data_IF_568929529934
#
_entry.id   IF_568929529934
#
_cell.length_a   1.000
_cell.length_b   1.000
_cell.length_c   1.000
_cell.angle_alpha   90.00
_cell.angle_beta   90.00
_cell.angle_gamma   90.00
#
_symmetry.space_group_name_H-M   'P 1'
#
loop_
_entity.id
_entity.type
_entity.pdbx_description
1 polymer ?
#
# COMPACT_ATOMS: atom_id res chain seq x y z
N UNK A 1 -40.23 -20.81 39.37
CA UNK A 1 -39.71 -20.40 38.29
C UNK A 1 -38.61 -19.47 37.72
N UNK A 2 -37.45 -20.44 37.59
CA UNK A 2 -35.93 -18.73 37.36
C UNK A 2 -36.24 -18.91 36.27
N UNK A 3 -36.03 -17.19 35.86
CA UNK A 3 -35.76 -16.66 34.25
C UNK A 3 -34.21 -16.67 34.93
N UNK A 4 -33.87 -16.79 33.49
CA UNK A 4 -32.52 -17.32 32.86
C UNK A 4 -31.87 -15.61 32.00
N UNK A 5 -31.34 -14.83 32.81
CA UNK A 5 -30.59 -13.69 32.36
C UNK A 5 -28.81 -14.56 31.62
N UNK A 6 -29.25 -14.10 29.96
CA UNK A 6 -28.21 -14.36 29.12
C UNK A 6 -26.96 -13.11 29.61
N UNK A 7 -25.70 -13.56 29.84
CA UNK A 7 -24.85 -12.47 29.99
C UNK A 7 -24.35 -11.76 28.84
N UNK A 8 -24.44 -10.44 28.49
CA UNK A 8 -24.16 -9.93 27.70
C UNK A 8 -22.68 -9.78 27.88
N UNK A 9 -21.31 -10.05 27.41
CA UNK A 9 -20.22 -10.08 27.55
C UNK A 9 -19.79 -8.45 27.30
N UNK A 10 -19.39 -7.33 28.01
CA UNK A 10 -19.27 -6.27 27.98
C UNK A 10 -17.09 -6.00 26.81
N UNK A 11 -17.03 -5.54 25.87
CA UNK A 11 -15.94 -5.59 25.45
C UNK A 11 -15.68 -3.71 26.22
N UNK A 12 -14.52 -3.99 27.42
CA UNK A 12 -13.90 -3.13 27.93
C UNK A 12 -12.95 -2.46 26.32
N UNK A 13 -13.85 -1.17 26.19
CA UNK A 13 -12.51 -0.32 25.34
C UNK A 13 -11.33 -0.20 26.40
N UNK A 14 -10.43 -0.84 26.11
CA UNK A 14 -8.93 0.04 26.60
C UNK A 14 -8.59 1.48 26.41
N UNK A 15 -8.92 2.63 27.40
CA UNK A 15 -8.67 4.15 27.55
C UNK A 15 -7.41 4.30 27.85
N UNK A 16 -6.65 4.66 26.25
CA UNK A 16 -4.72 4.94 26.37
C UNK A 16 -5.19 6.59 26.35
N UNK A 17 -4.48 6.92 27.68
CA UNK A 17 -4.45 8.06 28.47
C UNK A 17 -3.55 9.11 27.36
N UNK A 18 -3.57 10.25 27.09
CA UNK A 18 -2.90 11.13 26.29
C UNK A 18 -1.51 11.73 26.80
N UNK A 19 -0.33 11.34 25.83
CA UNK A 19 0.76 12.86 26.36
C UNK A 19 1.16 12.90 25.17
N UNK A 20 0.67 14.00 24.81
CA UNK A 20 1.37 15.35 23.97
C UNK A 20 2.66 15.22 23.96
N UNK A 21 3.50 15.09 22.31
CA UNK A 21 4.73 15.72 22.83
C UNK A 21 5.10 16.94 21.45
N UNK A 22 5.51 17.86 22.06
CA UNK A 22 6.37 18.83 21.32
C UNK A 22 7.25 18.71 19.94
N UNK A 23 7.04 18.48 18.98
CA UNK A 23 8.45 18.37 18.09
C UNK A 23 9.45 18.87 18.55
N UNK A 24 10.46 17.58 18.44
CA UNK A 24 11.72 18.30 18.88
C UNK A 24 12.23 19.26 18.04
N UNK A 25 12.41 20.00 17.90
CA UNK A 25 12.94 21.23 16.95
C UNK A 25 14.39 20.64 16.88
N UNK A 26 15.07 20.49 15.44
CA UNK A 26 16.32 19.57 15.37
C UNK A 26 17.64 20.88 15.45
N UNK A 27 18.41 20.88 16.41
CA UNK A 27 19.64 21.96 16.19
C UNK A 27 20.17 22.29 14.74
N UNK A 28 20.32 23.30 14.07
CA UNK A 28 19.79 23.75 12.97
C UNK A 28 21.12 22.75 12.23
N UNK A 29 20.75 22.09 11.12
CA UNK A 29 21.03 21.52 10.08
C UNK A 29 21.56 22.29 8.70
N UNK A 30 22.76 22.70 8.94
CA UNK A 30 23.07 23.52 8.06
C UNK A 30 23.37 22.58 6.30
N UNK A 31 22.87 23.01 4.91
CA UNK A 31 22.62 22.54 4.33
C UNK A 31 23.82 21.06 3.39
N UNK A 32 23.48 20.44 3.37
CA UNK A 32 24.17 19.10 2.51
C UNK A 32 24.61 17.88 3.55
N UNK A 33 24.45 17.85 5.22
CA UNK A 33 25.07 16.61 5.73
C UNK A 33 23.42 16.43 6.45
N UNK A 34 23.80 14.67 6.27
CA UNK A 34 22.55 13.62 6.96
C UNK A 34 22.21 14.44 8.96
N UNK A 35 21.46 14.51 9.28
CA UNK A 35 20.87 14.13 10.75
C UNK A 35 22.55 14.08 11.55
N UNK A 36 23.25 14.62 13.00
CA UNK A 36 24.32 13.96 13.30
C UNK A 36 23.88 12.33 14.04
N UNK A 37 24.75 11.48 13.99
CA UNK A 37 24.15 10.50 14.75
C UNK A 37 24.52 10.77 16.50
N UNK A 38 23.46 10.20 16.73
CA UNK A 38 22.87 10.81 18.24
C UNK A 38 23.16 9.37 19.62
N UNK A 39 23.48 8.18 18.89
CA UNK A 39 23.34 7.08 19.35
C UNK A 39 24.17 7.37 20.91
N UNK A 40 23.75 6.46 21.43
CA UNK A 40 24.84 6.88 22.94
C UNK A 40 25.55 5.83 23.33
N UNK A 41 26.79 6.23 23.79
CA UNK A 41 27.85 5.21 24.24
C UNK A 41 26.89 3.94 25.15
N UNK A 42 27.28 2.91 25.14
CA UNK A 42 26.43 2.10 25.72
C UNK A 42 26.98 1.82 27.23
N UNK A 43 25.86 1.66 28.54
CA UNK A 43 26.30 1.68 29.34
C UNK A 43 27.02 0.50 30.04
N UNK A 44 27.21 -0.37 29.42
CA UNK A 44 27.65 -1.32 29.72
C UNK A 44 28.06 -2.59 28.79
N UNK A 45 29.22 -3.26 28.25
CA UNK A 45 30.30 -3.80 27.62
C UNK A 45 29.16 -5.07 27.32
N UNK A 46 29.64 -5.81 26.14
CA UNK A 46 29.13 -6.55 25.79
C UNK A 46 29.50 -7.96 26.15
N UNK A 47 30.35 -8.13 26.88
CA UNK A 47 30.70 -9.20 28.05
C UNK A 47 28.86 -9.13 28.62
N UNK A 48 29.19 -7.75 29.44
CA UNK A 48 27.84 -7.75 30.67
C UNK A 48 26.46 -8.02 29.46
N UNK A 49 26.64 -7.72 28.79
CA UNK A 49 25.10 -7.48 27.97
C UNK A 49 24.73 -9.23 27.43
N UNK A 50 26.13 -10.11 26.95
CA UNK A 50 25.52 -11.60 27.16
C UNK A 50 25.65 -12.55 28.16
N UNK A 51 26.14 -12.04 29.21
CA UNK A 51 25.69 -12.59 31.05
C UNK A 51 24.34 -11.85 31.33
N UNK A 52 24.03 -11.33 30.56
CA UNK A 52 22.21 -11.02 30.60
C UNK A 52 21.26 -11.32 30.10
N UNK A 53 21.79 -12.49 29.25
CA UNK A 53 21.29 -12.72 28.18
C UNK A 53 20.57 -11.90 26.96
N UNK A 54 21.67 -11.05 26.45
CA UNK A 54 21.03 -10.11 25.63
C UNK A 54 22.87 -10.48 24.28
N UNK A 55 22.30 -10.89 23.54
CA UNK A 55 23.47 -11.11 22.24
C UNK A 55 23.98 -9.43 21.54
N UNK A 56 24.82 -9.38 21.28
CA UNK A 56 24.87 -8.66 20.01
C UNK A 56 25.04 -9.25 18.72
N UNK A 57 24.65 -8.88 17.77
CA UNK A 57 25.15 -9.11 16.39
C UNK A 57 25.06 -8.09 15.10
N UNK A 58 26.29 -7.86 14.67
CA UNK A 58 26.76 -6.20 13.51
C UNK A 58 26.94 -6.72 12.53
N UNK A 59 26.24 -5.94 11.40
CA UNK A 59 26.72 -5.43 9.97
C UNK A 59 26.83 -4.51 9.68
N UNK A 60 27.28 -3.87 8.36
CA UNK A 60 27.78 -2.73 8.25
C UNK A 60 26.42 -1.48 8.85
N UNK A 61 25.41 -2.00 8.70
CA UNK A 61 24.46 -0.86 8.67
C UNK A 61 23.61 -1.29 10.14
N UNK A 62 23.69 -2.15 10.53
CA UNK A 62 22.77 -2.64 11.50
C UNK A 62 23.59 -2.91 12.45
N UNK A 63 23.56 -2.27 14.05
CA UNK A 63 24.03 -3.34 15.93
C UNK A 63 22.76 -3.72 16.20
N UNK A 64 22.20 -5.13 16.32
CA UNK A 64 21.47 -5.68 17.05
C UNK A 64 21.66 -6.20 18.16
N UNK A 65 21.12 -5.65 19.19
CA UNK A 65 21.05 -6.38 20.76
C UNK A 65 19.64 -7.23 20.65
N UNK A 66 19.31 -8.16 20.72
CA UNK A 66 18.66 -9.27 21.13
C UNK A 66 18.91 -10.17 22.05
N UNK A 67 17.44 -10.90 23.23
CA UNK A 67 17.71 -11.67 23.70
C UNK A 67 16.77 -13.06 22.80
N UNK A 68 16.84 -13.45 21.82
CA UNK A 68 16.53 -14.25 20.49
C UNK A 68 17.51 -15.17 20.69
N UNK A 69 17.68 -16.30 19.93
CA UNK A 69 18.57 -17.10 19.62
C UNK A 69 19.16 -16.91 18.44
N UNK A 70 20.62 -17.44 18.62
CA UNK A 70 21.55 -16.73 17.69
C UNK A 70 21.29 -17.11 16.32
N UNK A 71 20.82 -18.19 16.19
CA UNK A 71 20.43 -18.64 14.70
C UNK A 71 19.02 -17.38 13.62
N UNK A 72 18.41 -17.06 14.47
CA UNK A 72 17.08 -16.08 14.43
C UNK A 72 18.30 -15.17 13.96
N UNK A 73 19.00 -14.35 15.28
CA UNK A 73 19.38 -12.60 14.52
C UNK A 73 20.45 -13.15 13.75
N UNK A 74 21.20 -13.92 13.59
CA UNK A 74 22.16 -13.59 12.99
C UNK A 74 22.02 -13.52 11.53
N UNK A 75 20.63 -13.47 10.74
CA UNK A 75 19.96 -13.51 9.55
C UNK A 75 19.56 -12.35 9.30
N UNK A 76 19.00 -11.71 10.58
CA UNK A 76 18.87 -10.09 10.73
C UNK A 76 19.09 -8.94 10.05
N UNK A 77 20.72 -8.57 10.45
CA UNK A 77 21.35 -7.45 9.89
C UNK A 77 22.05 -7.46 8.64
N UNK A 78 22.16 -8.86 8.23
CA UNK A 78 22.05 -8.69 6.37
C UNK A 78 21.22 -8.16 5.90
N UNK A 79 19.90 -8.52 6.50
CA UNK A 79 18.63 -7.61 5.47
C UNK A 79 18.82 -5.84 5.68
N UNK A 80 19.06 -5.74 6.66
CA UNK A 80 19.08 -3.75 6.66
C UNK A 80 20.28 -4.02 5.68
N UNK A 81 21.47 -4.54 5.42
CA UNK A 81 22.60 -4.19 4.67
C UNK A 81 22.07 -3.82 3.15
N UNK A 82 21.04 -4.89 2.79
CA UNK A 82 20.35 -4.87 1.45
C UNK A 82 19.44 -3.39 1.42
N UNK A 83 18.26 -3.57 2.46
CA UNK A 83 17.29 -2.39 2.06
C UNK A 83 18.16 -1.32 2.36
N UNK A 84 19.36 -0.91 2.49
CA UNK A 84 19.95 0.13 2.46
C UNK A 84 20.30 0.62 0.93
N UNK A 85 21.06 -0.68 0.46
CA UNK A 85 20.76 -0.16 -1.01
C UNK A 85 19.58 0.13 -1.89
N UNK A 86 18.88 -0.93 -1.91
CA UNK A 86 17.33 -0.50 -2.15
C UNK A 86 16.57 0.90 -1.45
N UNK A 87 16.91 1.57 -0.77
CA UNK A 87 16.99 2.54 -0.05
C UNK A 87 17.41 3.68 -1.14
N UNK A 88 18.75 3.83 -0.92
CA UNK A 88 19.35 4.62 -1.52
C UNK A 88 19.21 4.84 -3.38
N UNK A 89 18.82 3.49 -3.67
CA UNK A 89 18.26 3.48 -4.94
C UNK A 89 16.93 4.13 -5.25
N UNK A 90 16.21 4.29 -4.36
CA UNK A 90 14.85 4.90 -4.08
C UNK A 90 14.85 6.12 -3.97
N UNK A 91 15.34 6.53 -3.05
CA UNK A 91 15.49 7.75 -2.21
C UNK A 91 16.21 8.75 -2.51
N UNK A 92 17.51 8.08 -3.09
CA UNK A 92 18.80 8.83 -3.22
C UNK A 92 19.90 8.60 -1.99
N UNK A 93 21.05 8.85 -2.29
CA UNK A 93 22.19 8.69 -1.25
C UNK A 93 21.86 9.41 -0.05
N UNK A 94 21.93 9.08 0.99
CA UNK A 94 22.27 10.25 2.43
C UNK A 94 23.51 10.85 1.99
N UNK A 95 22.96 12.13 2.47
CA UNK A 95 24.29 13.19 2.47
C UNK A 95 24.73 12.74 3.42
N UNK A 96 26.60 12.90 3.10
CA UNK A 96 27.72 12.36 4.48
C UNK A 96 27.06 12.91 5.84
N UNK A 97 27.77 12.11 6.39
CA UNK A 97 27.71 12.52 8.10
C UNK A 97 28.89 13.75 7.91
N UNK A 98 28.75 14.85 8.92
CA UNK A 98 29.97 15.91 9.34
C UNK A 98 31.64 15.18 9.73
N UNK A 99 31.20 14.04 10.50
CA UNK A 99 31.88 13.42 11.27
C UNK A 99 32.39 12.12 10.00
N UNK A 100 32.32 12.52 8.87
CA UNK A 100 32.83 11.24 7.70
C UNK A 100 32.44 9.95 8.24
N UNK A 101 31.32 9.98 9.47
CA UNK A 101 30.88 8.40 9.72
C UNK A 101 30.20 7.56 8.46
N UNK A 102 30.30 6.40 8.77
CA UNK A 102 29.37 5.83 7.98
C UNK A 102 27.55 5.39 8.68
N UNK A 103 26.39 5.11 8.02
CA UNK A 103 25.65 5.17 8.32
C UNK A 103 25.71 4.06 9.04
N UNK A 104 25.23 3.44 10.31
CA UNK A 104 24.93 2.66 10.84
C UNK A 104 23.81 2.67 12.35
N UNK A 105 22.86 2.03 12.25
CA UNK A 105 21.57 1.95 13.23
C UNK A 105 21.90 1.04 14.78
N UNK A 106 21.11 1.82 15.65
CA UNK A 106 21.11 0.46 16.42
C UNK A 106 19.50 -0.01 17.00
N UNK A 107 19.67 -1.44 16.08
CA UNK A 107 18.30 -1.64 16.46
C UNK A 107 18.30 -2.78 18.36
N UNK A 108 17.07 -2.78 18.97
CA UNK A 108 17.07 -3.17 19.86
C UNK A 108 15.98 -4.63 19.80
N UNK A 109 15.67 -5.51 19.54
CA UNK A 109 14.86 -6.73 19.17
C UNK A 109 14.43 -7.86 20.73
N UNK A 110 13.20 -7.50 20.95
CA UNK A 110 13.31 -7.67 22.45
C UNK A 110 12.07 -9.00 22.60
N UNK A 111 12.24 -10.79 23.17
CA UNK A 111 11.55 -11.09 23.59
C UNK A 111 11.41 -10.90 24.98
N UNK A 112 12.15 -10.78 25.95
CA UNK A 112 12.05 -10.65 27.18
C UNK A 112 12.22 -8.86 27.49
N UNK A 113 11.11 -7.74 27.61
CA UNK A 113 11.75 -6.11 27.88
C UNK A 113 12.19 -6.29 28.96
N UNK A 114 11.91 -7.09 30.01
CA UNK A 114 12.45 -6.34 31.45
C UNK A 114 14.47 -6.60 31.53
N UNK A 115 14.51 -7.19 30.69
CA UNK A 115 16.55 -7.31 30.12
C UNK A 115 16.70 -6.55 29.60
N UNK A 116 16.23 -5.95 28.91
CA UNK A 116 16.76 -4.27 28.20
C UNK A 116 16.66 -3.08 29.10
N UNK A 117 15.59 -3.36 30.39
CA UNK A 117 15.15 -2.44 30.64
C UNK A 117 16.22 -2.25 31.89
N UNK A 118 16.79 -3.81 32.48
CA UNK A 118 17.83 -3.88 33.60
C UNK A 118 19.00 -3.50 32.98
N UNK A 119 19.13 -3.45 31.12
CA UNK A 119 20.44 -3.37 31.07
C UNK A 119 20.88 -1.81 30.22
N UNK A 120 19.78 -0.89 31.07
CA UNK A 120 19.70 0.33 30.31
C UNK A 120 19.81 0.87 29.10
N UNK A 121 19.38 -0.25 28.05
CA UNK A 121 19.15 0.01 27.05
C UNK A 121 17.61 0.58 26.11
N UNK A 122 16.66 0.74 27.45
CA UNK A 122 15.70 1.67 26.76
C UNK A 122 15.36 2.90 27.31
N UNK A 123 14.51 3.50 26.60
CA UNK A 123 14.51 5.32 26.77
C UNK A 123 13.26 5.30 27.20
N UNK A 124 13.26 6.51 28.40
CA UNK A 124 12.42 6.68 28.85
C UNK A 124 11.16 7.64 28.14
N UNK A 125 11.64 7.85 27.36
CA UNK A 125 10.40 8.39 25.57
C UNK A 125 9.93 7.46 25.11
N UNK A 126 10.22 5.86 25.69
CA UNK A 126 9.24 4.85 24.83
C UNK A 126 8.10 4.58 25.37
N UNK A 127 6.64 4.87 24.92
CA UNK A 127 5.53 4.33 25.46
C UNK A 127 5.66 2.85 26.28
N UNK A 128 4.75 2.24 27.05
CA UNK A 128 4.90 1.16 27.98
C UNK A 128 4.40 0.55 27.08
N UNK A 129 3.33 0.51 25.92
CA UNK A 129 3.20 -0.40 24.98
C UNK A 129 3.47 -0.09 23.58
N UNK A 130 4.16 -0.90 23.10
CA UNK A 130 4.30 -0.43 21.19
C UNK A 130 5.43 -2.20 20.65
N UNK A 131 4.70 -2.24 19.51
CA UNK A 131 5.41 -3.12 18.60
C UNK A 131 6.66 -2.93 17.84
N UNK A 132 6.93 -1.40 17.68
CA UNK A 132 7.95 -0.81 17.05
C UNK A 132 7.85 0.52 17.40
N UNK A 133 9.32 1.01 17.79
CA UNK A 133 9.50 2.59 17.47
C UNK A 133 11.03 2.58 17.48
N UNK A 134 10.88 3.84 16.38
CA UNK A 134 12.16 4.45 16.27
C UNK A 134 12.57 5.57 16.87
N UNK A 135 13.94 6.00 17.21
CA UNK A 135 14.10 7.26 17.36
C UNK A 135 15.65 7.47 17.32
N UNK A 136 15.90 8.58 16.50
CA UNK A 136 17.25 8.81 15.92
C UNK A 136 17.45 7.88 15.21
N UNK A 137 18.83 7.36 15.52
CA UNK A 137 20.11 5.96 14.83
C UNK A 137 19.86 4.99 15.77
N UNK A 138 18.46 4.79 16.05
CA UNK A 138 18.22 4.11 17.36
C UNK A 138 16.33 3.29 16.58
N UNK A 139 16.29 2.02 17.40
CA UNK A 139 15.24 1.28 16.92
C UNK A 139 14.94 0.54 18.15
N UNK A 140 13.25 0.11 18.83
CA UNK A 140 12.89 -1.10 19.77
C UNK A 140 11.41 -1.62 19.07
N UNK A 141 11.87 -2.83 18.97
CA UNK A 141 10.63 -3.59 18.79
C UNK A 141 10.27 -5.10 19.75
N UNK A 142 9.54 -5.31 20.04
CA UNK A 142 8.76 -6.53 20.91
C UNK A 142 9.12 -7.71 19.43
N UNK A 143 9.20 -8.29 20.31
CA UNK A 143 9.77 -9.91 19.24
C UNK A 143 8.01 -10.35 18.74
N UNK A 144 7.87 -11.12 17.25
CA UNK A 144 7.19 -10.89 16.99
C UNK A 144 6.57 -13.14 16.35
N UNK A 145 5.57 -12.98 16.76
CA UNK A 145 5.05 -14.25 16.54
C UNK A 145 5.49 -15.43 15.12
N UNK A 146 5.39 -14.49 14.38
CA UNK A 146 5.61 -14.64 12.88
C UNK A 146 7.10 -14.16 12.50
N UNK A 147 7.74 -14.95 11.78
CA UNK A 147 8.94 -15.07 11.35
C UNK A 147 8.83 -13.55 9.81
N UNK A 148 7.91 -13.88 9.21
CA UNK A 148 8.01 -13.02 8.65
C UNK A 148 7.55 -11.30 8.92
N UNK A 149 6.71 -10.93 10.15
CA UNK A 149 6.45 -9.96 10.66
C UNK A 149 7.06 -9.28 11.71
N UNK A 150 8.45 -9.65 12.17
CA UNK A 150 9.61 -9.87 13.32
C UNK A 150 11.07 -8.72 11.93
N UNK A 151 10.63 -9.49 10.71
CA UNK A 151 11.35 -8.94 9.33
C UNK A 151 10.59 -7.79 9.06
N UNK A 152 9.44 -7.49 8.92
CA UNK A 152 8.47 -6.28 8.63
C UNK A 152 8.66 -4.99 9.24
N UNK A 153 8.30 -5.37 10.50
CA UNK A 153 8.84 -4.41 11.63
C UNK A 153 10.10 -3.91 11.94
N UNK A 154 11.03 -4.70 11.69
CA UNK A 154 12.50 -4.58 11.77
C UNK A 154 13.16 -3.54 10.50
N UNK A 155 12.36 -3.89 8.99
CA UNK A 155 12.45 -3.13 8.13
C UNK A 155 11.73 -2.04 8.30
N UNK A 156 10.45 -1.78 8.65
CA UNK A 156 9.88 -0.41 8.94
C UNK A 156 10.16 0.29 9.83
N UNK A 157 10.66 -0.28 10.85
CA UNK A 157 11.71 0.65 11.84
C UNK A 157 12.84 1.56 11.34
N UNK A 158 13.57 0.66 10.40
CA UNK A 158 15.19 1.10 9.91
C UNK A 158 14.30 1.67 8.71
N UNK A 159 13.74 1.39 8.08
CA UNK A 159 13.20 2.68 6.87
C UNK A 159 13.33 4.03 7.86
N UNK A 160 12.35 4.21 8.72
CA UNK A 160 12.17 5.10 9.68
C UNK A 160 14.01 5.66 9.67
N UNK A 161 14.63 5.34 10.16
CA UNK A 161 15.89 5.76 10.92
C UNK A 161 16.32 6.29 9.79
N UNK A 162 16.47 5.16 8.33
CA UNK A 162 16.91 6.04 7.05
C UNK A 162 16.49 6.96 6.69
N UNK A 163 15.08 7.35 6.83
CA UNK A 163 14.50 8.78 6.20
C UNK A 163 14.51 9.86 6.93
N UNK A 164 14.30 9.69 8.52
CA UNK A 164 14.39 10.82 9.33
C UNK A 164 16.02 11.18 9.63
N UNK A 165 17.13 10.44 8.90
CA UNK A 165 18.23 10.99 8.88
C UNK A 165 18.73 12.02 7.82
N UNK A 166 17.36 12.14 6.71
CA UNK A 166 17.51 13.26 5.91
C UNK A 166 17.15 14.61 6.93
N UNK A 167 18.36 15.53 6.63
CA UNK A 167 17.81 16.99 7.68
C UNK A 167 16.92 17.86 7.21
N UNK A 168 15.65 18.14 8.01
CA UNK A 168 15.14 19.28 7.21
C UNK A 168 13.56 18.42 6.29
N UNK A 169 13.35 17.56 6.55
CA UNK A 169 12.50 16.67 5.66
C UNK A 169 11.22 17.20 6.03
N UNK A 170 10.53 17.01 5.41
CA UNK A 170 9.34 17.81 5.29
C UNK A 170 8.13 17.11 4.43
N UNK A 171 7.80 16.41 5.49
CA UNK A 171 6.61 15.29 4.76
C UNK A 171 5.49 14.80 5.40
N UNK A 172 4.82 14.59 5.21
CA UNK A 172 3.29 13.76 5.85
C UNK A 172 3.66 12.67 6.58
N UNK A 173 3.09 12.76 7.64
CA UNK A 173 3.31 11.54 8.51
C UNK A 173 2.49 10.19 8.00
N UNK A 174 1.96 10.51 6.97
CA UNK A 174 1.20 8.73 6.40
C UNK A 174 2.23 8.60 5.11
N UNK A 175 2.86 9.53 4.43
CA UNK A 175 4.15 9.49 3.65
C UNK A 175 5.91 8.59 4.38
N UNK A 176 5.63 8.73 5.13
CA UNK A 176 6.87 8.12 6.70
C UNK A 176 6.36 6.74 6.55
N UNK A 177 4.94 6.55 7.26
CA UNK A 177 4.42 5.18 8.01
C UNK A 177 3.98 4.30 6.48
N UNK A 178 3.76 5.32 5.39
CA UNK A 178 3.31 4.64 4.49
C UNK A 178 4.66 4.08 3.46
N UNK A 179 5.83 4.72 3.43
CA UNK A 179 7.03 3.94 3.09
C UNK A 179 7.85 3.09 3.42
N UNK A 180 7.50 3.29 5.37
CA UNK A 180 7.81 2.27 6.17
C UNK A 180 7.29 0.84 6.10
N UNK A 181 6.05 0.73 5.74
CA UNK A 181 5.35 -0.37 5.77
C UNK A 181 5.55 -0.70 4.11
N UNK A 182 5.81 -0.36 3.13
CA UNK A 182 6.06 -0.56 1.74
C UNK A 182 7.92 -1.17 1.35
N UNK A 183 8.40 -0.53 2.35
CA UNK A 183 9.85 -1.14 2.42
C UNK A 183 9.40 -2.73 3.28
N UNK A 184 9.16 -2.27 4.37
CA UNK A 184 8.71 -3.31 4.98
C UNK A 184 8.12 -4.56 4.33
N UNK A 185 6.94 -4.09 3.54
CA UNK A 185 6.55 -5.65 2.49
C UNK A 185 7.92 -6.27 1.40
N UNK A 186 8.01 -7.33 1.87
CA UNK A 186 9.42 -7.88 1.67
C UNK A 186 8.66 -9.55 0.99
N UNK A 187 10.06 -10.10 0.55
CA UNK A 187 10.26 -11.40 0.28
C UNK A 187 11.88 -11.72 0.75
N UNK A 188 12.25 -12.90 1.12
CA UNK A 188 13.45 -13.34 1.24
C UNK A 188 13.72 -14.94 0.25
N UNK A 189 14.23 -14.52 -0.69
CA UNK A 189 15.03 -15.53 -1.89
C UNK A 189 15.73 -15.75 -2.21
N UNK A 190 16.39 -17.55 -1.78
CA UNK A 190 17.86 -17.89 -1.32
C UNK A 190 18.79 -16.78 -0.65
N UNK A 191 17.99 -16.16 0.41
CA UNK A 191 18.92 -14.90 1.08
C UNK A 191 19.40 -13.31 0.68
N UNK A 192 18.31 -13.42 -0.47
CA UNK A 192 18.39 -11.94 -1.19
C UNK A 192 16.95 -11.34 -0.56
N UNK A 193 16.83 -9.96 -0.31
CA UNK A 193 15.76 -8.89 0.10
C UNK A 193 15.28 -8.05 -1.25
N UNK A 194 14.26 -8.42 -1.51
CA UNK A 194 13.13 -7.59 -2.46
C UNK A 194 11.98 -6.99 -1.45
N UNK A 195 12.01 -5.81 -1.83
CA UNK A 195 11.02 -5.05 -1.08
C UNK A 195 10.09 -4.53 -1.85
N UNK A 196 9.26 -3.42 -1.60
CA UNK A 196 7.91 -2.75 -1.80
C UNK A 196 6.98 -3.63 -2.98
N UNK A 197 6.84 -4.72 -2.41
CA UNK A 197 5.79 -5.83 -3.20
C UNK A 197 4.19 -5.44 -2.89
N UNK A 198 3.60 -5.77 -3.57
CA UNK A 198 2.11 -6.22 -3.50
C UNK A 198 2.10 -7.46 -2.71
N UNK A 199 1.52 -7.85 -2.13
CA UNK A 199 1.17 -9.10 -1.72
C UNK A 199 0.73 -10.02 -2.15
N UNK A 200 0.98 -10.86 -3.02
CA UNK A 200 0.27 -11.98 -3.45
C UNK A 200 -0.44 -13.31 -3.29
N UNK A 201 -0.27 -13.64 -1.74
CA UNK A 201 -1.01 -14.19 -0.99
C UNK A 201 -1.39 -13.72 0.31
N UNK A 202 -2.02 -14.63 1.12
CA UNK A 202 -1.65 -14.15 2.48
C UNK A 202 -0.58 -15.33 3.72
N UNK A 203 -0.76 -16.41 2.69
CA UNK A 203 0.08 -17.30 3.81
C UNK A 203 2.17 -17.03 3.54
N UNK A 204 2.27 -16.13 3.06
CA UNK A 204 3.56 -15.71 2.96
C UNK A 204 3.99 -14.84 3.46
N UNK A 205 2.76 -13.83 3.68
CA UNK A 205 2.83 -12.25 4.00
C UNK A 205 1.97 -12.14 5.36
N UNK A 206 2.07 -13.39 6.29
CA UNK A 206 1.19 -13.52 7.71
C UNK A 206 1.75 -12.16 8.61
N UNK A 207 0.34 -11.91 8.89
CA UNK A 207 0.77 -10.74 10.12
C UNK A 207 0.36 -9.35 9.42
N UNK A 208 0.76 -9.28 7.91
CA UNK A 208 0.50 -7.80 7.24
C UNK A 208 -0.47 -7.23 7.15
N UNK A 209 -1.66 -7.97 6.94
CA UNK A 209 -3.15 -7.81 6.68
C UNK A 209 -3.48 -6.76 6.10
N UNK A 210 -2.70 -5.71 5.59
CA UNK A 210 -2.53 -4.47 4.89
C UNK A 210 -4.44 -4.33 4.15
N UNK A 211 -4.32 -5.24 3.18
CA UNK A 211 -5.31 -5.42 2.18
C UNK A 211 -6.81 -6.22 2.89
N UNK A 212 -6.48 -6.74 3.64
CA UNK A 212 -7.55 -7.34 4.50
C UNK A 212 -7.93 -6.18 5.06
N UNK A 213 -7.46 -5.21 6.21
CA UNK A 213 -8.15 -4.02 6.68
C UNK A 213 -8.70 -3.21 5.63
N UNK A 214 -8.04 -2.93 4.35
CA UNK A 214 -8.35 -2.05 3.59
C UNK A 214 -9.59 -2.58 3.01
N UNK A 215 -9.81 -3.77 2.75
CA UNK A 215 -11.27 -4.13 2.05
C UNK A 215 -12.08 -4.17 3.31
N UNK A 216 -11.73 -4.35 4.88
CA UNK A 216 -12.70 -4.54 6.05
C UNK A 216 -13.26 -2.82 6.07
N UNK A 217 -12.34 -2.28 5.86
CA UNK A 217 -12.64 -0.42 6.01
C UNK A 217 -13.26 -0.21 4.84
N UNK A 218 -13.28 -0.53 4.18
CA UNK A 218 -14.10 -0.15 2.50
C UNK A 218 -15.37 -0.64 3.03
N UNK A 219 -15.73 -1.73 3.67
CA UNK A 219 -17.35 -1.83 4.24
C UNK A 219 -17.74 -1.05 4.86
N UNK A 220 -16.87 -0.61 5.88
CA UNK A 220 -17.49 -0.09 7.21
C UNK A 220 -17.53 1.13 6.85
N UNK A 221 -16.27 2.18 6.56
CA UNK A 221 -16.35 3.41 6.35
C UNK A 221 -16.24 3.64 5.04
N UNK A 222 -15.76 3.50 4.10
CA UNK A 222 -15.71 3.81 2.43
C UNK A 222 -14.43 4.00 2.67
N UNK A 223 -14.09 4.50 1.28
CA UNK A 223 -12.67 4.64 0.84
C UNK A 223 -12.47 6.06 1.31
N UNK A 224 -11.48 6.44 1.55
CA UNK A 224 -10.76 7.75 2.46
C UNK A 224 -10.39 8.47 1.14
N UNK A 225 -10.26 9.79 0.87
CA UNK A 225 -9.67 10.51 0.22
C UNK A 225 -8.51 10.77 -0.32
N UNK A 226 -7.64 10.41 -1.71
CA UNK A 226 -6.29 9.96 -1.78
C UNK A 226 -5.23 10.73 -0.95
N UNK A 227 -5.65 12.43 -1.24
CA UNK A 227 -4.97 13.11 -0.81
C UNK A 227 -5.61 13.81 0.94
N UNK A 228 -6.63 13.16 1.18
CA UNK A 228 -6.48 13.03 2.38
C UNK A 228 -6.34 12.71 3.27
N UNK A 229 -5.39 11.37 3.08
CA UNK A 229 -4.66 10.65 3.94
C UNK A 229 -3.39 11.22 4.74
N UNK A 230 -3.45 12.52 4.04
CA UNK A 230 -2.15 13.15 3.62
C UNK A 230 -1.78 14.01 5.38
N UNK A 231 -3.25 14.45 5.27
CA UNK A 231 -3.76 15.23 6.60
C UNK A 231 -4.10 14.39 7.87
N UNK A 232 -3.36 13.30 7.84
CA UNK A 232 -3.53 12.42 8.86
C UNK A 232 -2.85 13.16 9.65
N UNK A 233 -2.94 13.14 11.11
CA UNK A 233 -1.89 13.56 12.43
C UNK A 233 -1.13 11.94 13.21
N UNK A 234 -0.34 12.26 13.93
CA UNK A 234 0.07 11.00 14.59
C UNK A 234 -0.60 10.50 15.33
N UNK A 235 -1.89 10.88 16.19
CA UNK A 235 -3.10 10.61 16.65
C UNK A 235 -3.59 9.66 15.83
N UNK A 236 -3.55 9.85 14.53
CA UNK A 236 -4.29 9.06 13.75
C UNK A 236 -3.84 7.42 13.77
N UNK A 237 -2.55 7.19 13.68
CA UNK A 237 -1.58 6.43 14.12
C UNK A 237 -1.32 5.92 15.28
N UNK A 238 -1.72 6.44 16.54
CA UNK A 238 -1.48 5.75 17.45
C UNK A 238 -2.65 4.82 17.83
N UNK A 239 -4.19 5.14 17.07
CA UNK A 239 -5.67 4.75 17.44
C UNK A 239 -5.83 3.72 16.49
N UNK A 240 -5.55 4.13 15.44
CA UNK A 240 -6.11 3.29 14.43
C UNK A 240 -5.20 2.65 13.42
N UNK A 241 -5.02 1.01 13.54
CA UNK A 241 -4.44 0.55 12.37
C UNK A 241 -4.71 0.78 11.05
N UNK A 242 -5.80 1.28 10.79
CA UNK A 242 -6.29 1.05 9.57
C UNK A 242 -5.73 2.77 8.98
N UNK A 243 -4.99 3.04 9.78
CA UNK A 243 -4.38 4.12 9.05
C UNK A 243 -2.64 3.43 8.55
N UNK A 244 -2.39 2.83 9.05
CA UNK A 244 -1.06 2.54 8.52
C UNK A 244 -1.68 1.25 7.06
N UNK A 245 -2.19 1.06 7.01
CA UNK A 245 -3.11 0.46 5.96
C UNK A 245 -3.26 1.00 4.61
N UNK A 246 -3.93 2.16 5.11
CA UNK A 246 -4.29 2.93 3.88
C UNK A 246 -3.27 3.75 3.84
N UNK A 247 -2.22 4.27 4.37
CA UNK A 247 -0.89 4.98 3.79
C UNK A 247 0.07 4.14 3.49
N UNK A 248 -0.24 2.47 3.75
CA UNK A 248 0.76 1.90 2.93
C UNK A 248 0.18 1.97 1.72
N UNK A 249 -1.46 1.40 1.15
CA UNK A 249 -2.10 1.58 -0.13
C UNK A 249 -1.40 3.09 -0.85
N UNK A 250 -1.79 3.88 -0.33
CA UNK A 250 -1.73 5.25 -0.90
C UNK A 250 0.24 4.90 -1.45
N UNK A 251 0.63 4.77 -0.63
CA UNK A 251 2.39 4.63 -1.02
C UNK A 251 2.50 3.63 -2.39
N UNK A 252 2.01 2.12 -2.11
CA UNK A 252 1.70 1.20 -2.78
C UNK A 252 1.24 1.93 -4.13
N UNK A 253 0.19 2.40 -4.30
CA UNK A 253 -0.76 3.18 -5.38
C UNK A 253 0.20 4.23 -6.44
N UNK A 254 0.73 4.87 -5.28
CA UNK A 254 1.46 6.34 -5.84
C UNK A 254 2.54 5.32 -6.42
N UNK A 255 3.49 4.35 -6.10
CA UNK A 255 4.48 3.84 -6.58
C UNK A 255 4.92 2.69 -7.67
N UNK A 256 3.25 2.55 -7.78
CA UNK A 256 3.08 1.19 -8.52
C UNK A 256 2.60 1.67 -10.04
N UNK A 257 1.15 2.31 -9.72
CA UNK A 257 0.63 3.18 -10.54
C UNK A 257 1.32 3.29 -11.65
N UNK A 258 1.48 3.23 -13.14
CA UNK A 258 1.91 3.90 -14.34
C UNK A 258 1.84 5.63 -14.25
N UNK A 259 0.47 5.94 -14.12
CA UNK A 259 0.14 7.51 -13.82
C UNK A 259 1.21 8.09 -12.71
N UNK A 260 1.69 7.64 -12.10
CA UNK A 260 2.09 8.35 -10.80
C UNK A 260 3.29 7.97 -10.55
N UNK A 261 3.92 6.67 -10.92
CA UNK A 261 4.97 6.09 -10.45
C UNK A 261 6.62 7.32 -10.70
N UNK A 262 6.56 7.77 -11.44
CA UNK A 262 8.06 8.70 -11.97
C UNK A 262 7.97 9.73 -11.31
N UNK A 263 6.88 10.44 -11.07
CA UNK A 263 6.32 11.63 -10.30
C UNK A 263 6.75 11.23 -8.51
N UNK A 264 6.36 10.48 -8.14
CA UNK A 264 6.13 9.54 -6.64
C UNK A 264 7.81 9.15 -6.35
N UNK A 265 8.46 8.50 -7.25
CA UNK A 265 9.61 8.38 -7.20
C UNK A 265 10.74 9.30 -7.34
N UNK A 266 10.07 10.30 -8.09
CA UNK A 266 11.36 11.71 -8.25
C UNK A 266 10.99 12.81 -7.21
N UNK A 267 9.52 12.39 -6.32
CA UNK A 267 9.36 13.15 -5.28
C UNK A 267 10.84 12.47 -4.11
N UNK A 268 10.82 10.97 -4.23
CA UNK A 268 11.69 10.50 -3.07
C UNK A 268 12.86 10.52 -3.23
N UNK A 269 13.54 10.80 -4.64
CA UNK A 269 14.94 11.94 -4.89
C UNK A 269 15.64 13.08 -4.41
N UNK A 270 13.92 13.47 -4.22
CA UNK A 270 14.20 15.48 -4.04
C UNK A 270 14.13 15.53 -2.47
N UNK A 271 13.94 14.47 -2.00
CA UNK A 271 13.27 14.75 0.11
C UNK A 271 14.18 15.67 0.63
N UNK A 272 15.39 16.22 0.33
CA UNK A 272 16.40 17.11 1.06
C UNK A 272 16.41 18.57 -0.02
N UNK A 273 15.15 18.83 -0.50
CA UNK A 273 14.47 20.02 -0.87
C UNK A 273 13.36 20.00 0.00
N UNK A 274 12.66 21.19 0.86
CA UNK A 274 11.74 20.99 1.97
C UNK A 274 10.33 21.50 1.16
N UNK A 275 10.45 21.73 -0.31
CA UNK A 275 9.50 21.97 -1.56
C UNK A 275 9.02 20.87 -2.39
N UNK A 276 10.11 19.54 -2.06
CA UNK A 276 9.34 18.57 -2.62
C UNK A 276 8.06 17.78 -2.72
N UNK A 277 7.58 17.67 -1.47
CA UNK A 277 6.35 17.39 -1.24
C UNK A 277 5.29 18.32 -1.80
N UNK A 278 5.55 19.69 -1.57
CA UNK A 278 4.72 20.64 -2.41
C UNK A 278 4.37 20.19 -4.01
N UNK A 279 5.90 20.05 -4.41
CA UNK A 279 5.99 19.98 -5.79
C UNK A 279 5.15 19.00 -6.48
N UNK A 280 5.24 17.81 -5.74
CA UNK A 280 4.76 16.53 -5.82
C UNK A 280 3.30 16.88 -6.05
N UNK A 281 2.11 17.09 -5.28
CA UNK A 281 1.30 17.58 -5.34
C UNK A 281 0.90 18.48 -6.23
N UNK A 282 1.49 19.68 -6.61
CA UNK A 282 1.21 20.40 -7.90
C UNK A 282 1.38 19.77 -8.70
N UNK A 283 2.31 18.79 -8.97
CA UNK A 283 2.40 17.78 -10.45
C UNK A 283 1.17 16.69 -10.44
N UNK A 284 0.65 16.19 -9.58
CA UNK A 284 -0.45 15.64 -9.19
C UNK A 284 -2.05 16.22 -9.96
N UNK A 285 -1.71 17.68 -9.87
CA UNK A 285 -2.87 18.35 -10.06
C UNK A 285 -3.42 18.40 -11.44
N UNK A 286 -3.02 18.26 -12.22
CA UNK A 286 -2.95 17.75 -13.63
C UNK A 286 -4.20 16.79 -14.20
N UNK A 287 -3.78 15.82 -13.61
CA UNK A 287 -4.66 14.61 -13.90
C UNK A 287 -5.22 13.78 -12.43
N UNK A 288 -5.56 14.64 -11.34
CA UNK A 288 -5.69 14.43 -10.11
C UNK A 288 -7.47 13.44 -10.14
N UNK A 289 -8.28 14.10 -11.18
CA UNK A 289 -9.71 12.99 -11.37
C UNK A 289 -9.16 11.92 -11.93
N UNK A 290 -8.89 11.70 -13.05
CA UNK A 290 -8.27 10.19 -13.11
C UNK A 290 -7.70 9.12 -11.99
N UNK A 291 -6.42 9.93 -11.53
CA UNK A 291 -5.74 9.49 -10.27
C UNK A 291 -6.80 9.10 -9.01
N UNK A 292 -7.94 10.01 -9.06
CA UNK A 292 -9.00 9.80 -8.04
C UNK A 292 -9.70 8.52 -8.30
N UNK A 293 -10.01 8.15 -9.66
CA UNK A 293 -11.11 7.67 -10.09
C UNK A 293 -9.98 5.98 -10.19
N UNK A 294 -8.61 5.97 -10.21
CA UNK A 294 -8.12 5.15 -10.45
C UNK A 294 -7.70 4.42 -8.79
N UNK A 295 -7.63 5.61 -8.14
CA UNK A 295 -7.39 5.24 -6.36
C UNK A 295 -8.39 4.22 -6.31
N UNK A 296 -9.55 4.79 -6.21
CA UNK A 296 -11.02 4.29 -5.36
C UNK A 296 -11.08 2.62 -6.44
N UNK A 297 -10.97 3.11 -7.40
CA UNK A 297 -11.02 1.30 -8.19
C UNK A 297 -10.39 0.17 -7.38
N UNK A 298 -8.68 0.87 -7.05
CA UNK A 298 -7.81 -0.22 -6.75
C UNK A 298 -8.34 -0.49 -4.70
N UNK A 299 -8.73 0.69 -4.39
CA UNK A 299 -9.41 0.35 -2.86
C UNK A 299 -10.47 -0.33 -2.95
N UNK A 300 -11.42 -0.62 -3.35
CA UNK A 300 -12.51 -1.39 -4.12
C UNK A 300 -11.96 -2.83 -4.10
N UNK A 301 -10.97 -2.99 -4.85
CA UNK A 301 -10.98 -4.32 -5.51
C UNK A 301 -9.37 -4.67 -4.91
N UNK A 302 -8.69 -4.10 -3.59
CA UNK A 302 -7.73 -4.46 -2.97
C UNK A 302 -7.23 -5.68 -2.48
N UNK A 303 -7.45 -6.68 -3.37
CA UNK A 303 -6.90 -8.03 -3.42
C UNK A 303 -5.47 -8.40 -3.74
N UNK A 304 -5.18 -9.27 -2.75
CA UNK A 304 -3.55 -9.87 -2.95
C UNK A 304 -3.44 -10.03 -4.49
N UNK A 305 -2.38 -9.86 -4.76
CA UNK A 305 -1.53 -9.88 -6.30
C UNK A 305 -2.30 -9.01 -7.35
N UNK A 306 -3.11 -7.75 -6.91
CA UNK A 306 -3.58 -6.77 -7.50
C UNK A 306 -2.09 -6.03 -8.37
N UNK A 307 -2.63 -6.16 -9.68
CA UNK A 307 -1.92 -5.75 -11.14
C UNK A 307 -2.07 -4.31 -11.81
N UNK A 308 -1.14 -3.25 -11.11
CA UNK A 308 -1.61 -1.64 -11.57
C UNK A 308 -1.01 -1.07 -12.99
N UNK A 309 -0.45 -2.55 -14.07
CA UNK A 309 -0.04 -2.32 -14.77
C UNK A 309 -1.38 -2.83 -15.48
N UNK A 310 -1.67 -3.61 -15.13
CA UNK A 310 -3.37 -3.88 -16.19
C UNK A 310 -4.43 -3.52 -16.14
N UNK A 311 -4.53 -3.34 -14.62
CA UNK A 311 -6.03 -1.95 -14.07
C UNK A 311 -5.79 -0.57 -14.43
N UNK A 312 -4.44 0.02 -15.14
CA UNK A 312 -4.56 1.72 -15.72
C UNK A 312 -5.63 1.47 -16.53
N UNK A 313 -5.95 2.42 -16.75
CA UNK A 313 -6.87 3.15 -16.93
C UNK A 313 -6.72 3.90 -18.44
N UNK A 314 -6.58 3.97 -19.89
CA UNK A 314 -6.28 4.84 -21.07
C UNK A 314 -7.82 5.13 -20.72
N UNK A 315 -7.99 6.81 -20.50
CA UNK A 315 -8.94 7.52 -20.40
C UNK A 315 -8.93 8.43 -21.94
N UNK A 316 -10.37 8.00 -22.20
CA UNK A 316 -10.75 8.81 -23.50
C UNK A 316 -11.92 9.71 -23.52
N UNK A 317 -12.20 10.61 -23.97
CA UNK A 317 -13.62 11.57 -24.07
C UNK A 317 -14.60 10.00 -24.48
N UNK A 318 -15.46 10.35 -24.96
CA UNK A 318 -16.94 9.50 -25.48
C UNK A 318 -17.36 11.01 -26.43
N UNK A 319 -17.64 9.91 -27.99
CA UNK A 319 -18.36 10.27 -28.49
C UNK A 319 -19.76 10.20 -29.01
N UNK A 320 -20.71 11.17 -29.20
CA UNK A 320 -21.91 11.02 -29.71
C UNK A 320 -22.15 10.02 -30.33
N UNK A 321 -22.98 8.76 -30.43
CA UNK A 321 -23.21 8.03 -31.48
C UNK A 321 -24.31 8.20 -32.98
N UNK A 322 -23.38 8.40 -33.50
CA UNK A 322 -24.21 8.28 -34.43
C UNK A 322 -24.18 7.36 -35.51
N UNK A 323 -23.67 6.50 -35.56
CA UNK A 323 -23.72 5.36 -35.88
C UNK A 323 -23.30 4.13 -34.95
N UNK A 324 -23.80 2.82 -35.30
CA UNK A 324 -22.67 1.69 -34.15
C UNK A 324 -21.54 1.66 -34.14
N UNK A 325 -20.41 2.02 -32.96
CA UNK A 325 -18.97 1.63 -33.26
C UNK A 325 -18.84 0.89 -32.35
N UNK A 326 -17.89 0.02 -33.04
CA UNK A 326 -17.21 -1.08 -32.37
C UNK A 326 -15.64 -0.84 -31.54
N UNK A 327 -16.19 -1.51 -30.66
CA UNK A 327 -14.23 -1.42 -29.98
C UNK A 327 -13.71 -2.66 -29.20
N UNK A 328 -12.82 -3.17 -29.13
CA UNK A 328 -12.20 -4.06 -28.86
C UNK A 328 -12.01 -4.05 -27.39
N UNK A 329 -11.94 -5.59 -26.51
CA UNK A 329 -11.82 -5.62 -25.36
C UNK A 329 -11.12 -6.72 -24.74
N UNK A 330 -9.85 -6.02 -24.20
CA UNK A 330 -8.98 -7.04 -24.01
C UNK A 330 -8.99 -8.01 -22.90
N UNK A 331 -8.93 -9.16 -22.59
CA UNK A 331 -9.37 -10.07 -21.09
C UNK A 331 -8.04 -9.74 -20.41
N UNK A 332 -6.71 -9.44 -20.42
CA UNK A 332 -5.63 -9.04 -19.73
C UNK A 332 -5.54 -7.66 -19.49
N UNK A 333 -6.93 -6.79 -19.10
CA UNK A 333 -6.68 -5.27 -18.99
C UNK A 333 -7.84 -5.07 -18.07
N UNK A 334 -8.22 -4.19 -17.29
CA UNK A 334 -9.23 -3.63 -16.27
C UNK A 334 -9.87 -2.70 -17.23
N UNK A 335 -10.62 -1.63 -16.86
CA UNK A 335 -11.22 -1.05 -17.30
C UNK A 335 -10.77 -0.09 -18.71
N UNK A 336 -11.53 -0.35 -20.31
CA UNK A 336 -11.05 0.20 -21.24
C UNK A 336 -12.32 1.31 -22.05
N UNK A 337 -11.67 2.32 -22.26
CA UNK A 337 -12.84 3.13 -23.02
C UNK A 337 -13.39 2.66 -23.96
N UNK A 338 -14.68 2.35 -24.36
CA UNK A 338 -15.38 2.34 -25.52
C UNK A 338 -15.56 3.89 -26.27
N UNK A 339 -14.70 4.89 -25.67
CA UNK A 339 -15.04 5.93 -26.93
C UNK A 339 -16.79 6.66 -27.08
N UNK A 340 -17.43 5.97 -26.40
CA UNK A 340 -18.87 6.31 -26.71
C UNK A 340 -18.88 7.01 -25.24
N UNK A 341 -19.98 8.24 -26.06
CA UNK A 341 -20.95 9.10 -24.81
C UNK A 341 -21.75 8.46 -24.76
N UNK A 342 -22.44 8.14 -23.28
CA UNK A 342 -23.87 7.91 -23.73
C UNK A 342 -24.54 9.20 -22.14
N UNK A 343 -25.87 8.75 -22.35
CA UNK A 343 -26.78 9.87 -21.99
C UNK A 343 -27.74 9.46 -20.69
N UNK A 344 -28.08 9.56 -19.91
CA UNK A 344 -28.85 9.42 -18.84
C UNK A 344 -30.40 9.13 -19.27
N UNK A 345 -30.56 8.10 -18.99
CA UNK A 345 -32.08 7.75 -19.12
C UNK A 345 -32.02 7.03 -20.93
N UNK A 346 -31.31 7.11 -21.77
CA UNK A 346 -31.02 6.56 -23.07
C UNK A 346 -31.00 5.19 -23.05
N UNK A 347 -31.24 4.31 -23.74
CA UNK A 347 -31.11 2.89 -23.62
C UNK A 347 -30.20 2.82 -25.02
N UNK A 348 -29.32 1.79 -24.67
CA UNK A 348 -28.01 1.18 -25.78
C UNK A 348 -28.24 -0.08 -25.82
N UNK A 349 -28.01 -0.95 -26.90
CA UNK A 349 -27.74 -1.85 -27.43
C UNK A 349 -25.96 -2.13 -27.16
N UNK A 350 -25.80 -3.38 -27.04
CA UNK A 350 -24.73 -3.81 -26.78
C UNK A 350 -24.33 -5.27 -27.61
N UNK A 351 -23.61 -5.74 -28.64
CA UNK A 351 -23.22 -6.86 -29.11
C UNK A 351 -21.89 -7.31 -29.28
N UNK A 352 -21.66 -7.73 -27.77
CA UNK A 352 -20.16 -8.48 -27.93
C UNK A 352 -19.58 -9.99 -29.17
N UNK A 353 -18.96 -10.03 -29.30
CA UNK A 353 -18.61 -10.86 -30.24
C UNK A 353 -17.14 -11.26 -30.51
N UNK A 354 -16.61 -13.26 -30.39
CA UNK A 354 -15.46 -13.38 -30.04
C UNK A 354 -15.40 -14.31 -28.95
N UNK A 355 -13.52 -15.03 -28.72
CA UNK A 355 -13.60 -16.03 -27.10
C UNK A 355 -12.06 -15.35 -27.07
N UNK A 356 -11.63 -15.61 -25.79
CA UNK A 356 -10.96 -15.85 -24.74
C UNK A 356 -10.90 -16.47 -23.82
N UNK A 357 -9.74 -16.11 -23.77
CA UNK A 357 -8.77 -17.46 -22.38
C UNK A 357 -8.41 -16.84 -21.22
N UNK A 358 -8.90 -17.25 -19.81
CA UNK A 358 -8.92 -16.54 -18.47
C UNK A 358 -7.98 -17.00 -18.38
N UNK A 359 -7.75 -18.69 -18.11
CA UNK A 359 -6.89 -19.24 -17.86
C UNK A 359 -6.20 -20.56 -18.28
N UNK A 360 -5.07 -20.79 -18.63
CA UNK A 360 -3.88 -21.66 -19.42
C UNK A 360 -4.41 -23.15 -18.55
N UNK A 361 -4.19 -23.42 -17.22
CA UNK A 361 -4.07 -24.31 -16.70
C UNK A 361 -5.06 -24.92 -15.69
N UNK A 362 -5.76 -26.39 -15.29
CA UNK A 362 -5.19 -27.53 -15.83
C UNK A 362 -5.25 -27.86 -17.23
N UNK A 363 -6.56 -26.82 -18.15
CA UNK A 363 -6.54 -26.87 -19.41
C UNK A 363 -7.00 -25.31 -19.62
N UNK A 364 -6.99 -24.69 -21.07
CA UNK A 364 -7.72 -23.29 -21.26
C UNK A 364 -8.87 -23.31 -21.04
N UNK A 365 -9.64 -21.98 -20.33
CA UNK A 365 -11.05 -21.78 -19.52
C UNK A 365 -11.29 -20.59 -21.09
N UNK A 366 -11.57 -21.13 -21.92
CA UNK A 366 -12.25 -20.14 -23.00
C UNK A 366 -13.32 -19.73 -22.64
N UNK A 367 -13.89 -18.56 -22.78
CA UNK A 367 -14.90 -17.97 -22.79
C UNK A 367 -15.33 -16.96 -23.13
N UNK A 368 -16.94 -16.86 -23.69
CA UNK A 368 -17.36 -15.66 -24.55
C UNK A 368 -17.83 -14.35 -23.27
N UNK A 369 -18.50 -13.25 -23.78
CA UNK A 369 -19.11 -12.36 -23.08
C UNK A 369 -20.05 -12.40 -22.03
N UNK A 370 -20.37 -13.33 -22.24
CA UNK A 370 -21.69 -14.55 -21.27
C UNK A 370 -20.72 -14.43 -19.59
N UNK A 371 -19.58 -14.73 -19.88
CA UNK A 371 -19.07 -15.39 -19.14
C UNK A 371 -19.11 -17.07 -18.61
N UNK A 372 -18.18 -17.75 -17.30
CA UNK A 372 -18.13 -18.86 -17.39
C UNK A 372 -18.80 -19.26 -15.25
N UNK A 373 -19.00 -19.91 -15.64
CA UNK A 373 -19.68 -20.49 -14.00
C UNK A 373 -18.93 -21.22 -13.13
N UNK A 374 -17.60 -20.88 -13.80
CA UNK A 374 -16.36 -21.88 -12.89
C UNK A 374 -16.18 -21.43 -11.44
N UNK A 375 -16.13 -20.16 -11.51
CA UNK A 375 -16.03 -19.11 -10.07
C UNK A 375 -16.57 -17.45 -10.30
N UNK A 376 -16.63 -17.20 -9.52
CA UNK A 376 -17.44 -16.20 -9.42
C UNK A 376 -16.27 -15.11 -8.70
N UNK A 377 -16.07 -13.72 -9.30
CA UNK A 377 -15.68 -12.68 -8.76
C UNK A 377 -16.86 -11.57 -8.77
N UNK A 378 -17.00 -10.75 -7.08
CA UNK A 378 -16.95 -9.31 -7.37
C UNK A 378 -18.52 -10.29 -7.35
N UNK A 379 -19.35 -11.55 -6.92
CA UNK A 379 -20.91 -11.97 -7.50
C UNK A 379 -21.14 -12.14 -8.81
N UNK A 380 -20.04 -12.23 -9.73
CA UNK A 380 -20.36 -12.38 -11.46
C UNK A 380 -19.26 -13.12 -12.29
N UNK A 381 -20.20 -13.76 -13.00
CA UNK A 381 -19.27 -14.64 -13.78
C UNK A 381 -18.20 -14.26 -14.49
N UNK A 382 -16.60 -15.40 -14.05
CA UNK A 382 -15.72 -15.10 -14.97
C UNK A 382 -15.81 -14.56 -15.74
N UNK A 383 -14.85 -13.72 -16.51
CA UNK A 383 -15.54 -13.07 -18.33
C UNK A 383 -16.49 -12.85 -18.81
N UNK A 384 -17.29 -12.38 -17.88
CA UNK A 384 -19.17 -11.70 -17.73
C UNK A 384 -18.05 -10.49 -18.69
N UNK A 385 -19.02 -9.93 -19.99
CA UNK A 385 -18.60 -8.47 -19.70
C UNK A 385 -19.06 -7.43 -19.17
N UNK A 386 -18.66 -6.56 -18.52
CA UNK A 386 -19.10 -5.65 -17.94
C UNK A 386 -19.35 -4.24 -18.13
N UNK A 387 -20.03 -3.42 -17.46
CA UNK A 387 -19.76 -1.95 -18.14
C UNK A 387 -20.09 -0.73 -16.88
N UNK A 388 -19.75 0.21 -17.21
CA UNK A 388 -19.53 1.23 -16.14
C UNK A 388 -19.60 2.88 -16.90
N UNK A 389 -20.01 3.76 -16.17
CA UNK A 389 -20.21 5.31 -17.08
C UNK A 389 -19.22 6.35 -16.19
N UNK A 390 -17.83 6.54 -16.38
CA UNK A 390 -17.23 7.85 -16.08
C UNK A 390 -18.17 9.06 -16.34
N UNK A 391 -18.10 10.02 -15.75
CA UNK A 391 -19.10 11.40 -16.47
C UNK A 391 -17.69 12.12 -16.55
N UNK A 392 -18.43 13.27 -17.45
CA UNK A 392 -17.05 13.93 -17.73
C UNK A 392 -16.86 15.17 -16.65
N UNK A 393 -17.65 15.23 -16.02
CA UNK A 393 -16.98 16.43 -14.34
C UNK A 393 -17.22 15.12 -13.60
N UNK A 394 -16.55 15.09 -12.90
CA UNK A 394 -16.81 14.21 -11.04
C UNK A 394 -17.69 15.33 -10.21
N UNK A 395 -18.44 14.67 -9.84
CA UNK A 395 -19.63 15.16 -8.86
C UNK A 395 -19.12 14.76 -7.11
N UNK A 396 -18.18 15.96 -6.22
CA UNK A 396 -17.54 15.79 -4.75
C UNK A 396 -18.24 15.13 -3.92
N UNK A 397 -19.54 14.98 -4.27
CA UNK A 397 -20.90 14.16 -3.28
C UNK A 397 -20.71 12.65 -3.28
N UNK A 398 -20.57 12.45 -4.54
CA UNK A 398 -21.09 10.62 -5.17
C UNK A 398 -19.88 9.93 -4.50
N UNK A 399 -20.31 8.69 -4.03
CA UNK A 399 -19.16 7.40 -4.69
C UNK A 399 -18.97 7.36 -5.89
N UNK A 400 -17.48 7.00 -6.37
CA UNK A 400 -16.34 6.93 -7.37
C UNK A 400 -17.84 6.37 -8.48
N UNK A 401 -18.36 7.13 -9.46
CA UNK A 401 -19.34 6.62 -10.43
C UNK A 401 -18.58 5.51 -11.15
N UNK A 402 -17.50 5.07 -11.65
CA UNK A 402 -17.21 3.97 -11.77
C UNK A 402 -17.48 2.47 -11.24
N UNK A 403 -17.85 2.90 -10.03
CA UNK A 403 -18.13 1.67 -9.20
C UNK A 403 -19.52 1.32 -9.36
N UNK A 404 -20.48 1.74 -9.84
CA UNK A 404 -21.73 1.39 -10.41
C UNK A 404 -21.64 0.43 -11.63
N UNK A 405 -21.38 -1.04 -11.20
CA UNK A 405 -21.32 -2.02 -12.67
C UNK A 405 -22.37 -2.55 -12.85
N UNK A 406 -22.67 -2.56 -14.13
CA UNK A 406 -23.95 -3.32 -15.12
C UNK A 406 -22.58 -4.60 -15.90
N UNK A 407 -23.67 -5.60 -15.12
CA UNK A 407 -22.93 -6.78 -15.75
C UNK A 407 -24.24 -7.00 -17.06
N UNK A 408 -23.27 -7.10 -18.11
CA UNK A 408 -23.87 -7.39 -19.49
C UNK A 408 -23.88 -9.04 -20.19
N UNK A 409 -23.74 -9.11 -21.81
CA UNK A 409 -23.37 -10.71 -22.12
C UNK A 409 -23.07 -10.15 -23.57
N UNK A 410 -22.90 -11.48 -23.95
CA UNK A 410 -23.06 -11.53 -25.62
C UNK A 410 -23.94 -11.00 -26.23
N UNK A 411 -24.96 -10.55 -25.81
CA UNK A 411 -26.33 -9.34 -26.36
C UNK A 411 -26.90 -8.52 -25.35
N UNK A 412 -26.67 -7.71 -24.91
CA UNK A 412 -27.30 -6.87 -24.13
C UNK A 412 -27.70 -5.48 -24.56
N UNK A 413 -28.89 -5.11 -23.22
CA UNK A 413 -29.10 -3.44 -23.29
C UNK A 413 -29.34 -3.31 -22.27
N UNK A 414 -29.33 -2.24 -22.21
CA UNK A 414 -28.80 -1.25 -20.64
C UNK A 414 -29.49 -0.11 -20.93
N UNK A 415 -30.34 0.94 -20.25
CA UNK A 415 -30.29 1.93 -20.00
C UNK A 415 -29.41 2.81 -19.02
N UNK A 416 -29.16 3.99 -19.36
CA UNK A 416 -27.35 4.56 -18.71
C UNK A 416 -28.08 5.42 -17.65
N UNK A 417 -27.74 4.71 -16.19
CA UNK A 417 -27.94 5.44 -15.08
C UNK A 417 -26.85 6.89 -15.27
N UNK A 418 -26.42 7.34 -15.64
CA UNK A 418 -26.11 8.24 -15.73
C UNK A 418 -25.10 8.96 -17.28
N UNK A 419 -24.76 10.21 -17.52
CA UNK A 419 -24.38 10.71 -18.54
C UNK A 419 -23.01 10.81 -18.69
N UNK A 420 -21.93 9.79 -19.79
CA UNK A 420 -20.70 10.21 -19.81
C UNK A 420 -19.81 8.86 -20.49
N UNK A 421 -18.79 8.60 -20.37
CA UNK A 421 -18.21 8.10 -21.49
C UNK A 421 -18.82 6.67 -20.76
N UNK A 422 -19.03 5.52 -21.61
CA UNK A 422 -19.37 4.14 -21.72
C UNK A 422 -17.65 3.71 -21.44
N UNK A 423 -17.17 2.98 -20.09
CA UNK A 423 -15.87 2.01 -20.30
C UNK A 423 -16.69 0.64 -19.62
N UNK A 424 -15.30 -0.12 -20.47
CA UNK A 424 -16.09 -1.69 -20.42
C UNK A 424 -14.83 -2.58 -20.02
N UNK A 425 -15.10 -4.21 -19.68
CA UNK A 425 -14.25 -5.05 -19.03
C UNK A 425 -14.59 -6.21 -19.04
N UNK A 426 -13.81 -7.49 -19.59
CA UNK A 426 -14.07 -8.94 -18.97
C UNK A 426 -13.64 -8.87 -17.45
N UNK A 427 -14.57 -9.67 -16.97
CA UNK A 427 -14.83 -9.84 -14.94
C UNK A 427 -14.10 -10.87 -15.28
N UNK A 428 -12.62 -10.52 -14.38
CA UNK A 428 -11.91 -11.61 -13.45
C UNK A 428 -11.82 -11.18 -12.19
N UNK A 429 -10.79 -12.09 -11.69
CA UNK A 429 -10.05 -11.47 -10.43
C UNK A 429 -9.08 -10.39 -10.65
N UNK A 430 -8.52 -9.25 -9.65
CA UNK A 430 -7.53 -8.64 -9.77
C UNK A 430 -6.02 -8.92 -9.92
N UNK A 431 -5.73 -10.49 -9.43
CA UNK A 431 -4.41 -10.93 -9.73
C UNK A 431 -4.20 -11.87 -10.85
N UNK A 432 -5.65 -11.99 -11.85
CA UNK A 432 -5.17 -12.87 -12.38
C UNK A 432 -5.62 -12.71 -14.02
N UNK A 433 -5.27 -11.30 -14.20
CA UNK A 433 -5.25 -10.85 -15.67
C UNK A 433 -4.03 -11.07 -16.47
N UNK A 434 -3.18 -11.19 -15.69
CA UNK A 434 -1.83 -11.62 -16.32
C UNK A 434 -1.92 -13.05 -17.00
N UNK A 435 -2.35 -13.88 -17.04
CA UNK A 435 -2.76 -15.15 -17.64
C UNK A 435 -3.71 -15.34 -18.74
N UNK A 436 -4.84 -14.08 -18.62
CA UNK A 436 -5.60 -13.54 -19.81
C UNK A 436 -5.48 -13.55 -20.81
N UNK A 437 -5.91 -13.99 -22.26
CA UNK A 437 -5.59 -14.10 -23.72
C UNK A 437 -6.97 -13.68 -24.44
N UNK A 438 -6.82 -12.80 -25.37
CA UNK A 438 -7.44 -12.58 -26.68
C UNK A 438 -7.97 -11.36 -25.51
N UNK A 439 -9.45 -10.99 -26.65
CA UNK A 439 -10.30 -10.23 -26.89
C UNK A 439 -11.88 -10.55 -27.43
N UNK A 440 -12.84 -9.87 -27.04
CA UNK A 440 -14.09 -9.68 -27.83
C UNK A 440 -14.54 -8.13 -28.40
N UNK A 441 -15.05 -8.09 -29.79
CA UNK A 441 -15.41 -7.33 -30.26
C UNK A 441 -16.70 -6.96 -30.00
N UNK A 442 -16.96 -5.21 -29.13
CA UNK A 442 -18.20 -4.90 -28.85
C UNK A 442 -18.75 -4.65 -29.86
N UNK A 443 -20.41 -4.05 -30.47
CA UNK A 443 -20.38 -3.27 -31.25
C UNK A 443 -21.56 -2.56 -29.90
N UNK A 444 -21.79 -1.54 -30.00
CA UNK A 444 -22.47 -0.60 -29.53
C UNK A 444 -23.67 0.41 -30.79
N UNK A 445 -24.91 -0.15 -29.94
CA UNK A 445 -25.63 1.30 -30.85
C UNK A 445 -27.06 2.06 -29.61
N UNK A 446 -27.76 2.82 -30.49
CA UNK A 446 -28.65 3.50 -30.05
C UNK A 446 -29.78 2.61 -30.03
N UNK A 447 -30.75 2.26 -28.76
CA UNK A 447 -31.67 1.25 -28.76
C UNK A 447 -32.79 2.13 -29.23
N UNK A 448 -32.81 2.46 -30.77
CA UNK A 448 -34.44 3.30 -31.24
C UNK A 448 -35.56 3.11 -30.59
#
# INVERSE_FOLDING_TARGET
MKATTIGSGMVIPLLCVLIAFEPIVPVAAQDGFRIPDDRPLLPITVKQLNEGGIGVFESKRLRLFTDLEAEVAKSLPPLIDQAYDSWEEFFGKLPPARDESEFQINGYLMKDKDKFEKAGLLRGELPDQFHGRQVGYQFWMIDQPQDYYRRHLLLHEATHAFMLAIARLDVPVAYLEGMAEHFGTHQVISGKLQVRLVPTNRSDFRGHDRLFLIRRDVKQRGIPGLLDINEWKDMNFRFFNESYAWAWGMSVFFDQNPRTHERFRKLAKSLTNPLAWKTFENDLLTDLPEIVTEWNLFAADAWEGFDFLRHAIEFHEGEALTKPRRVEIHADRGWQSSRVFVEKGHRYELLATGQFTLAEKPKPWVSEADGVTIRYHNGRLLGQLLATIRPEKPTDKEPEPMRDVKPLGNSSSFEASRTGTLYLRLNDHPAELVDNRGSVSVEIRDAR
#
